data_IF_808190474732
#
_entry.id   IF_808190474732
#
_cell.length_a   1.000
_cell.length_b   1.000
_cell.length_c   1.000
_cell.angle_alpha   90.00
_cell.angle_beta   90.00
_cell.angle_gamma   90.00
#
_symmetry.space_group_name_H-M   'P 1'
#
loop_
_entity.id
_entity.type
_entity.pdbx_description
1 polymer ?
#
# COMPACT_ATOMS: atom_id res chain seq x y z
N UNK A 1 7.53 -7.05 -20.02
CA UNK A 1 6.07 -6.72 -20.06
C UNK A 1 5.71 -7.82 -18.80
N UNK A 2 5.24 -8.79 -19.14
CA UNK A 2 4.47 -9.63 -17.99
C UNK A 2 5.88 -10.36 -17.07
N UNK A 3 6.80 -9.96 -17.03
CA UNK A 3 7.94 -10.24 -16.07
C UNK A 3 7.93 -9.41 -14.97
N UNK A 4 8.19 -7.56 -15.76
CA UNK A 4 7.96 -7.05 -15.14
C UNK A 4 6.82 -6.79 -13.52
N UNK A 5 5.40 -7.21 -14.73
CA UNK A 5 3.92 -7.42 -13.58
C UNK A 5 4.57 -8.32 -12.40
N UNK A 6 5.05 -9.08 -12.96
CA UNK A 6 5.68 -10.00 -11.30
C UNK A 6 6.43 -9.73 -11.07
N UNK A 7 7.30 -9.05 -11.41
CA UNK A 7 8.45 -8.31 -10.09
C UNK A 7 7.51 -7.44 -9.59
N UNK A 8 7.15 -6.56 -9.81
CA UNK A 8 6.08 -5.99 -9.43
C UNK A 8 4.77 -6.26 -8.10
N UNK A 9 4.25 -7.63 -8.55
CA UNK A 9 3.40 -8.44 -7.43
C UNK A 9 4.42 -8.81 -6.33
N UNK A 10 6.07 -9.44 -7.07
CA UNK A 10 6.52 -10.13 -5.72
C UNK A 10 7.38 -9.07 -5.05
N UNK A 11 7.69 -7.49 -5.40
CA UNK A 11 7.96 -6.19 -4.39
C UNK A 11 6.38 -5.94 -3.33
N UNK A 12 5.38 -6.25 -4.06
CA UNK A 12 4.24 -5.79 -3.42
C UNK A 12 3.78 -6.88 -2.29
N UNK A 13 4.18 -8.23 -2.23
CA UNK A 13 4.16 -9.21 -0.99
C UNK A 13 5.18 -8.72 -0.06
N UNK A 14 6.53 -8.67 -0.39
CA UNK A 14 7.49 -8.41 0.15
C UNK A 14 7.36 -7.54 0.85
N UNK A 15 6.76 -6.49 0.49
CA UNK A 15 6.72 -4.84 1.48
C UNK A 15 5.58 -5.17 2.53
N UNK A 16 4.49 -6.00 1.75
CA UNK A 16 3.28 -6.80 3.12
C UNK A 16 3.12 -6.97 3.82
N UNK A 17 4.57 -8.12 3.72
CA UNK A 17 5.33 -9.04 4.55
C UNK A 17 5.94 -8.31 5.88
N UNK A 18 6.64 -7.21 5.00
CA UNK A 18 7.96 -7.08 6.15
C UNK A 18 7.03 -6.57 7.66
N UNK A 19 6.11 -5.71 7.34
CA UNK A 19 5.50 -4.78 8.52
C UNK A 19 4.74 -6.06 10.03
N UNK A 20 3.82 -7.09 9.36
CA UNK A 20 4.02 -7.92 10.32
C UNK A 20 4.57 -8.58 10.75
N UNK A 21 5.66 -9.21 10.07
CA UNK A 21 6.79 -9.95 10.50
C UNK A 21 7.57 -8.83 11.69
N UNK A 22 8.44 -7.45 11.09
CA UNK A 22 8.95 -7.08 12.16
C UNK A 22 8.36 -6.46 13.64
N UNK A 23 6.91 -6.33 13.11
CA UNK A 23 6.50 -5.77 14.62
C UNK A 23 4.69 -5.83 13.84
N UNK A 24 4.29 -7.02 14.65
CA UNK A 24 2.92 -7.40 14.64
C UNK A 24 1.85 -6.77 15.87
N UNK A 25 2.70 -6.21 16.38
CA UNK A 25 1.81 -5.36 16.94
C UNK A 25 1.50 -4.02 16.92
N UNK A 26 2.14 -3.28 16.04
CA UNK A 26 2.16 -2.36 15.36
C UNK A 26 1.26 -2.21 14.29
N UNK A 27 1.83 -3.61 12.93
CA UNK A 27 0.51 -3.57 12.46
C UNK A 27 -0.66 -3.77 12.82
N UNK A 28 -0.87 -4.38 13.89
CA UNK A 28 -2.28 -4.85 14.64
C UNK A 28 -3.33 -3.46 14.58
N UNK A 29 -2.52 -2.60 15.18
CA UNK A 29 -2.88 -1.34 15.56
C UNK A 29 -2.63 -0.02 14.35
N UNK A 30 -2.27 -0.10 13.76
CA UNK A 30 -2.54 0.81 12.09
C UNK A 30 -3.95 -0.03 11.61
N UNK A 31 -3.87 -1.39 11.52
CA UNK A 31 -5.73 -1.85 11.13
C UNK A 31 -6.26 -1.35 12.23
N UNK A 32 -6.61 -1.37 13.39
CA UNK A 32 -7.47 -1.02 13.96
C UNK A 32 -7.73 0.56 13.71
N UNK A 33 -6.78 1.36 13.35
CA UNK A 33 -6.95 2.97 13.38
C UNK A 33 -7.58 3.32 11.89
N UNK A 34 -7.28 2.39 10.96
CA UNK A 34 -7.84 2.21 9.66
C UNK A 34 -9.24 1.41 9.78
N UNK A 35 -9.84 0.63 10.62
CA UNK A 35 -11.13 0.39 10.48
C UNK A 35 -11.84 1.38 11.37
N UNK A 36 -11.41 1.96 12.34
CA UNK A 36 -12.32 3.28 13.05
C UNK A 36 -12.34 4.39 11.89
N UNK A 37 -11.59 4.75 10.47
CA UNK A 37 -11.64 5.59 9.98
C UNK A 37 -12.74 5.98 9.32
N UNK A 38 -13.65 6.72 9.04
CA UNK A 38 -14.86 6.52 8.26
C UNK A 38 -14.44 6.08 6.61
N UNK A 39 -15.36 5.55 5.76
CA UNK A 39 -15.16 5.15 4.52
C UNK A 39 -14.51 6.40 3.66
N UNK A 40 -15.80 7.06 3.52
CA UNK A 40 -15.07 8.36 2.74
C UNK A 40 -13.92 8.75 3.10
N UNK A 41 -13.40 8.97 4.55
CA UNK A 41 -11.56 9.12 4.33
C UNK A 41 -10.86 8.15 3.97
N UNK A 42 -11.07 7.29 4.32
CA UNK A 42 -10.54 5.78 3.40
C UNK A 42 -10.19 5.92 2.28
N UNK A 43 -11.36 6.43 1.50
CA UNK A 43 -11.58 6.26 -0.08
C UNK A 43 -10.80 7.41 -0.46
N UNK A 44 -10.86 8.52 0.44
CA UNK A 44 -9.68 9.66 -0.30
C UNK A 44 -8.73 9.72 -0.42
N UNK A 45 -7.56 8.76 1.13
CA UNK A 45 -6.59 8.64 1.40
C UNK A 45 -6.24 7.09 -0.02
N UNK A 46 -7.09 6.18 -0.08
CA UNK A 46 -7.00 5.47 -1.09
C UNK A 46 -6.43 6.22 -2.61
N UNK A 47 -7.91 6.99 -2.80
CA UNK A 47 -7.44 8.03 -4.13
C UNK A 47 -6.34 8.57 -4.32
N UNK A 48 -5.94 9.61 -3.03
CA UNK A 48 -4.62 10.55 -3.02
C UNK A 48 -3.56 9.45 -2.97
N UNK A 49 -3.68 8.41 -2.65
CA UNK A 49 -2.62 7.17 -3.07
C UNK A 49 -2.19 6.71 -4.27
N UNK A 50 -3.09 6.27 -5.22
CA UNK A 50 -3.35 5.90 -6.40
C UNK A 50 -2.85 7.23 -7.18
N UNK A 51 -3.49 8.22 -7.43
CA UNK A 51 -2.68 9.50 -8.16
C UNK A 51 -1.11 9.80 -7.87
N UNK A 52 -0.87 9.26 -6.52
CA UNK A 52 0.44 9.48 -6.09
C UNK A 52 0.86 8.78 -6.67
N UNK A 53 0.79 7.48 -6.71
CA UNK A 53 1.88 6.26 -7.59
C UNK A 53 1.62 6.32 -9.09
N UNK A 54 0.51 7.17 -9.48
CA UNK A 54 0.61 7.63 -11.30
C UNK A 54 1.02 8.76 -11.49
N UNK A 55 1.33 9.68 -10.62
CA UNK A 55 2.52 10.30 -10.95
C UNK A 55 3.83 10.31 -10.38
N UNK A 56 4.02 9.19 -9.79
CA UNK A 56 5.47 8.75 -10.20
C UNK A 56 5.77 7.86 -10.94
N UNK A 57 4.94 7.00 -11.39
CA UNK A 57 5.23 6.19 -12.39
C UNK A 57 5.41 7.17 -14.35
N UNK A 58 4.81 8.09 -13.91
CA UNK A 58 4.97 9.05 -15.29
C UNK A 58 6.22 9.63 -15.16
N UNK A 59 6.51 10.16 -13.96
CA UNK A 59 7.89 10.55 -13.64
C UNK A 59 8.94 9.29 -13.93
N UNK A 60 8.74 8.42 -13.85
CA UNK A 60 10.32 7.44 -13.46
C UNK A 60 9.91 6.85 -15.22
N UNK A 61 8.88 6.72 -15.79
CA UNK A 61 9.04 5.89 -16.71
C UNK A 61 8.06 6.76 -18.28
#
# INVERSE_FOLDING_TARGET
MWQDLLVGVALVMVFEGILPFLNPAQFRRTLLLAAQMNDKTLRAIGMASMSAGLVVLYLVR
#
